data_IF_457291647264
#
_entry.id   IF_457291647264
#
_cell.length_a   1.000
_cell.length_b   1.000
_cell.length_c   1.000
_cell.angle_alpha   90.00
_cell.angle_beta   90.00
_cell.angle_gamma   90.00
#
_symmetry.space_group_name_H-M   'P 1'
#
loop_
_entity.id
_entity.type
_entity.pdbx_description
1 polymer ?
#
# COMPACT_ATOMS: atom_id res chain seq x y z
N UNK A 1 39.13 6.51 -13.76
CA UNK A 1 38.29 6.39 -14.73
C UNK A 1 36.91 6.64 -13.67
N UNK A 2 35.58 7.34 -14.63
CA UNK A 2 34.76 7.99 -13.42
C UNK A 2 33.32 7.59 -14.25
N UNK A 3 33.29 6.26 -13.76
CA UNK A 3 32.00 5.79 -14.71
C UNK A 3 30.84 5.72 -14.13
N UNK A 4 30.81 6.19 -12.58
CA UNK A 4 29.51 6.64 -11.86
C UNK A 4 29.67 8.34 -11.17
N UNK A 5 28.62 8.94 -11.85
CA UNK A 5 28.32 10.15 -11.17
C UNK A 5 28.32 10.75 -10.30
N UNK A 6 28.21 10.11 -9.26
CA UNK A 6 27.69 9.97 -7.97
C UNK A 6 27.03 11.14 -7.22
N UNK A 7 26.52 11.82 -7.98
CA UNK A 7 25.62 13.16 -7.34
C UNK A 7 24.15 12.60 -7.27
N UNK A 8 23.60 12.05 -8.77
CA UNK A 8 22.36 11.79 -8.98
C UNK A 8 21.65 10.33 -9.16
N UNK A 9 20.87 9.85 -8.54
CA UNK A 9 20.74 8.68 -8.73
C UNK A 9 19.02 8.11 -9.13
N UNK A 10 18.79 6.96 -9.57
CA UNK A 10 17.00 6.93 -9.81
C UNK A 10 16.94 5.84 -8.99
N UNK A 11 16.13 5.71 -8.17
CA UNK A 11 15.31 4.48 -7.53
C UNK A 11 13.89 4.17 -8.65
N UNK A 12 14.05 3.22 -8.79
CA UNK A 12 12.86 2.17 -9.26
C UNK A 12 12.68 0.48 -9.00
N UNK A 13 11.36 0.17 -8.63
CA UNK A 13 10.80 -0.67 -8.25
C UNK A 13 10.61 -1.42 -9.52
N UNK A 14 10.47 -3.05 -9.47
CA UNK A 14 10.31 -4.11 -10.71
C UNK A 14 9.95 -5.16 -10.02
N UNK A 15 8.35 -6.03 -10.49
CA UNK A 15 7.59 -6.81 -9.95
C UNK A 15 8.51 -7.99 -10.85
N UNK A 16 8.92 -9.14 -10.11
CA UNK A 16 9.30 -10.05 -11.01
C UNK A 16 8.34 -11.69 -10.28
N UNK A 17 7.89 -12.18 -11.25
CA UNK A 17 7.09 -13.44 -10.99
C UNK A 17 8.21 -14.62 -10.68
N UNK A 18 7.40 -15.14 -9.55
CA UNK A 18 8.42 -16.66 -9.16
C UNK A 18 7.98 -17.81 -9.95
N UNK A 19 8.73 -18.61 -10.04
CA UNK A 19 8.90 -19.88 -10.80
C UNK A 19 7.51 -20.46 -9.74
N UNK A 20 6.18 -19.90 -9.92
CA UNK A 20 5.36 -21.29 -8.42
C UNK A 20 4.01 -21.09 -9.19
N UNK A 21 3.16 -22.27 -9.22
CA UNK A 21 1.86 -22.16 -8.97
C UNK A 21 0.94 -21.82 -8.52
N UNK A 22 0.08 -20.96 -8.48
CA UNK A 22 -1.01 -20.43 -7.85
C UNK A 22 -1.81 -21.33 -7.12
N UNK A 23 -1.57 -23.12 -7.27
CA UNK A 23 -2.18 -24.15 -6.79
C UNK A 23 -1.30 -24.41 -5.50
N UNK A 24 -0.13 -24.18 -5.86
CA UNK A 24 1.09 -24.53 -4.52
C UNK A 24 1.10 -23.53 -3.38
N UNK A 25 0.60 -22.23 -3.85
CA UNK A 25 0.50 -20.93 -2.57
C UNK A 25 -0.73 -21.55 -1.69
N UNK A 26 -0.25 -20.94 -0.62
CA UNK A 26 -1.40 -20.56 0.68
C UNK A 26 -0.98 -19.42 1.76
N UNK A 27 -1.90 -18.58 1.28
CA UNK A 27 -2.55 -17.63 2.52
C UNK A 27 -3.17 -17.76 3.71
N UNK A 28 -3.17 -17.10 4.58
CA UNK A 28 -4.23 -17.89 5.42
C UNK A 28 -5.80 -17.36 5.30
N UNK A 29 -5.85 -16.17 4.30
CA UNK A 29 -6.89 -15.56 3.98
C UNK A 29 -7.20 -16.51 3.14
N UNK A 30 -6.39 -17.34 2.01
CA UNK A 30 -7.06 -18.56 0.72
C UNK A 30 -7.46 -19.54 1.38
N UNK A 31 -6.57 -20.04 2.61
CA UNK A 31 -6.74 -20.96 3.50
C UNK A 31 -8.26 -21.09 4.01
N UNK A 32 -8.56 -20.13 4.27
CA UNK A 32 -9.91 -20.02 5.44
C UNK A 32 -11.14 -19.58 4.28
N UNK A 33 -10.98 -19.11 3.46
CA UNK A 33 -11.97 -19.33 2.29
C UNK A 33 -11.87 -20.76 1.33
N UNK A 34 -10.90 -21.58 1.35
CA UNK A 34 -11.41 -22.88 0.32
C UNK A 34 -11.85 -23.98 1.79
N UNK A 35 -11.34 -23.11 3.07
CA UNK A 35 -12.07 -24.48 4.65
C UNK A 35 -13.11 -23.95 4.13
N UNK A 36 -14.10 -22.73 4.39
CA UNK A 36 -15.08 -22.48 4.07
C UNK A 36 -16.43 -23.12 2.61
N UNK A 37 -15.38 -23.40 1.29
CA UNK A 37 -15.81 -23.71 0.23
C UNK A 37 -16.01 -25.10 0.35
N UNK A 38 -15.09 -25.79 1.27
CA UNK A 38 -15.25 -27.15 1.19
C UNK A 38 -16.07 -27.78 2.48
N UNK A 39 -16.17 -26.79 3.80
CA UNK A 39 -17.50 -27.01 4.79
C UNK A 39 -18.62 -27.16 4.40
N UNK A 40 -19.32 -25.98 3.40
CA UNK A 40 -20.23 -25.73 3.16
C UNK A 40 -20.83 -26.55 1.58
N UNK A 41 -19.89 -27.23 1.22
CA UNK A 41 -19.84 -28.34 0.07
C UNK A 41 -20.06 -30.05 0.76
N UNK A 42 -19.84 -29.76 1.93
CA UNK A 42 -20.04 -31.14 2.71
C UNK A 42 -21.43 -31.33 3.30
N UNK A 43 -21.95 -30.01 3.67
CA UNK A 43 -23.38 -29.85 4.28
C UNK A 43 -23.98 -30.09 3.14
N UNK A 44 -24.12 -29.29 1.85
CA UNK A 44 -24.66 -30.10 1.09
C UNK A 44 -24.45 -31.27 0.60
N UNK A 45 -23.67 -32.50 0.96
CA UNK A 45 -24.17 -33.59 0.15
C UNK A 45 -24.36 -34.36 1.46
N UNK A 46 -24.36 -33.52 2.62
CA UNK A 46 -25.35 -34.23 3.93
C UNK A 46 -26.15 -34.69 3.44
N UNK A 47 -26.84 -32.75 3.48
CA UNK A 47 -28.65 -32.68 2.98
C UNK A 47 -29.37 -33.73 2.11
N UNK A 48 -28.37 -33.47 0.48
CA UNK A 48 -28.25 -34.28 -0.06
C UNK A 48 -28.67 -35.82 0.07
N UNK A 49 -27.81 -36.77 1.16
CA UNK A 49 -27.95 -37.88 1.44
C UNK A 49 -29.17 -38.01 2.54
N UNK A 50 -29.44 -37.06 3.42
CA UNK A 50 -30.74 -36.77 4.31
C UNK A 50 -31.99 -36.84 3.35
N UNK A 51 -31.91 -36.07 2.25
CA UNK A 51 -33.39 -35.98 1.25
C UNK A 51 -33.74 -37.41 0.27
N UNK A 52 -32.28 -37.85 0.19
CA UNK A 52 -33.10 -39.31 -0.43
C UNK A 52 -32.82 -40.47 0.05
N UNK A 53 -32.43 -40.64 1.60
CA UNK A 53 -32.80 -41.40 2.48
C UNK A 53 -34.30 -40.95 2.74
N UNK A 54 -35.03 -40.18 3.13
CA UNK A 54 -36.17 -39.79 3.13
C UNK A 54 -36.94 -39.86 2.34
N UNK A 55 -37.22 -40.30 0.79
CA UNK A 55 -37.30 -40.48 -0.45
C UNK A 55 -37.44 -42.03 -0.70
N UNK A 56 -38.35 -42.76 -0.37
CA UNK A 56 -38.60 -44.41 -0.52
C UNK A 56 -38.30 -44.64 -1.70
N UNK A 57 -37.11 -45.37 -1.99
CA UNK A 57 -36.89 -46.84 -2.94
C UNK A 57 -37.36 -46.52 -4.82
N UNK A 58 -37.34 -45.66 -4.90
CA UNK A 58 -37.73 -46.27 -6.23
C UNK A 58 -36.56 -45.06 -7.22
N UNK A 59 -35.49 -44.54 -7.07
CA UNK A 59 -34.46 -43.75 -7.42
C UNK A 59 -33.04 -44.62 -7.77
N UNK A 60 -33.02 -45.30 -8.49
CA UNK A 60 -32.17 -46.36 -9.20
C UNK A 60 -30.55 -45.28 -9.44
N UNK A 61 -31.13 -44.18 -9.78
CA UNK A 61 -30.22 -42.88 -9.77
C UNK A 61 -29.13 -42.55 -8.86
N UNK A 62 -29.31 -42.79 -7.73
CA UNK A 62 -29.28 -42.16 -6.77
C UNK A 62 -27.43 -42.88 -6.23
N UNK A 63 -26.45 -42.27 -6.81
CA UNK A 63 -25.24 -42.58 -6.20
C UNK A 63 -24.51 -42.42 -4.78
N UNK A 64 -25.37 -43.08 -3.89
CA UNK A 64 -24.78 -42.87 -2.33
C UNK A 64 -23.08 -43.12 -2.20
N UNK A 65 -22.43 -44.24 -2.90
CA UNK A 65 -20.96 -44.58 -2.13
C UNK A 65 -20.06 -43.50 -3.32
N UNK A 66 -20.55 -42.84 -4.28
CA UNK A 66 -19.98 -41.47 -4.75
C UNK A 66 -20.10 -40.30 -3.54
N UNK A 67 -21.09 -39.95 -3.28
CA UNK A 67 -21.24 -39.36 -2.24
C UNK A 67 -20.33 -38.86 -1.05
N UNK A 68 -20.59 -40.18 -0.03
CA UNK A 68 -19.82 -40.87 0.66
C UNK A 68 -18.31 -40.47 0.40
N UNK A 69 -17.63 -40.80 -0.86
CA UNK A 69 -16.08 -40.76 -1.49
C UNK A 69 -16.03 -39.24 -1.25
N UNK A 70 -16.65 -38.71 -1.67
CA UNK A 70 -17.07 -37.29 -1.85
C UNK A 70 -16.27 -36.37 -0.90
N UNK A 71 -17.25 -36.58 0.57
CA UNK A 71 -17.07 -36.39 1.91
C UNK A 71 -15.94 -36.71 2.24
N UNK A 72 -15.42 -37.54 2.34
CA UNK A 72 -14.34 -38.31 2.71
C UNK A 72 -13.21 -37.50 2.32
N UNK A 73 -12.94 -37.71 0.96
CA UNK A 73 -11.95 -36.61 0.31
C UNK A 73 -12.31 -35.22 0.84
N UNK A 74 -13.05 -34.60 0.60
CA UNK A 74 -13.37 -33.15 1.30
C UNK A 74 -12.87 -33.09 2.53
N UNK A 75 -13.04 -33.83 4.31
CA UNK A 75 -12.71 -34.34 5.25
C UNK A 75 -11.34 -34.13 5.31
N UNK A 76 -10.42 -34.97 3.90
CA UNK A 76 -8.80 -35.20 4.11
C UNK A 76 -8.50 -33.61 4.14
N UNK A 77 -9.19 -33.22 2.96
CA UNK A 77 -8.75 -31.86 2.55
C UNK A 77 -8.89 -30.88 3.82
N UNK A 78 -9.83 -30.72 4.06
CA UNK A 78 -10.23 -29.45 5.36
C UNK A 78 -8.90 -30.26 6.24
N UNK A 79 -8.93 -31.63 6.84
CA UNK A 79 -7.69 -31.83 7.64
C UNK A 79 -6.17 -30.93 7.03
N UNK A 80 -6.18 -31.31 5.66
CA UNK A 80 -4.71 -30.55 5.57
C UNK A 80 -4.38 -29.09 5.22
N UNK A 81 -5.51 -28.31 5.29
CA UNK A 81 -6.21 -27.41 5.32
C UNK A 81 -5.28 -26.46 6.58
N UNK A 82 -5.55 -27.08 7.93
CA UNK A 82 -5.56 -26.88 9.25
C UNK A 82 -4.24 -27.08 9.53
N UNK A 83 -3.55 -28.60 8.69
CA UNK A 83 -2.27 -28.69 9.18
C UNK A 83 -1.89 -27.40 8.83
N UNK A 84 -1.96 -26.96 7.50
CA UNK A 84 -1.21 -25.68 6.66
C UNK A 84 -1.31 -24.44 7.68
N UNK A 85 -2.63 -23.97 7.79
CA UNK A 85 -2.51 -22.60 9.04
C UNK A 85 -1.77 -23.21 10.04
N UNK A 86 -1.91 -23.95 10.55
CA UNK A 86 -0.85 -24.56 11.54
C UNK A 86 0.35 -24.30 11.62
N UNK A 87 0.92 -24.55 10.45
CA UNK A 87 2.41 -24.48 10.39
C UNK A 87 2.85 -22.81 9.89
N UNK A 88 2.01 -22.32 8.92
CA UNK A 88 1.96 -20.48 8.62
C UNK A 88 2.21 -19.67 9.83
N UNK A 89 1.02 -19.97 10.74
CA UNK A 89 1.13 -19.38 12.55
C UNK A 89 2.57 -20.06 13.29
N UNK A 90 2.68 -20.78 13.33
CA UNK A 90 4.14 -21.27 14.53
C UNK A 90 5.27 -20.71 13.79
N UNK A 91 5.39 -20.62 12.32
CA UNK A 91 6.56 -19.97 11.52
C UNK A 91 6.57 -18.19 11.78
N UNK A 92 5.17 -17.70 12.85
CA UNK A 92 5.34 -16.04 12.78
C UNK A 92 5.43 -15.84 11.00
N UNK A 93 4.84 -16.62 10.07
CA UNK A 93 4.49 -16.26 8.74
C UNK A 93 3.03 -16.19 8.52
N UNK A 94 2.81 -15.40 6.99
CA UNK A 94 1.06 -14.64 6.44
C UNK A 94 0.75 -15.55 5.18
N UNK A 95 1.74 -16.76 4.82
CA UNK A 95 1.80 -17.48 3.34
C UNK A 95 2.41 -18.44 3.43
N UNK A 96 2.55 -19.54 3.05
CA UNK A 96 3.40 -20.61 2.72
C UNK A 96 3.15 -20.95 1.14
N UNK A 97 4.86 -21.01 0.77
CA UNK A 97 4.77 -21.61 -0.99
C UNK A 97 5.48 -22.92 -0.81
N UNK A 98 5.54 -23.41 -2.04
CA UNK A 98 6.37 -25.07 -1.48
C UNK A 98 7.10 -25.34 -2.45
N UNK A 99 7.34 -24.47 -3.96
CA UNK A 99 7.93 -24.53 -4.95
C UNK A 99 9.36 -23.49 -4.39
N UNK A 100 8.96 -22.32 -4.44
CA UNK A 100 9.61 -21.06 -3.71
C UNK A 100 9.00 -20.57 -1.85
N UNK A 101 9.82 -21.19 -1.07
CA UNK A 101 9.63 -20.52 0.03
C UNK A 101 10.03 -19.28 0.50
N UNK A 102 10.92 -18.34 -0.29
CA UNK A 102 11.26 -16.87 -0.33
C UNK A 102 10.25 -16.31 -0.64
N UNK A 103 9.49 -16.47 -2.47
CA UNK A 103 8.77 -15.89 -2.79
C UNK A 103 7.19 -15.49 -1.99
N UNK A 104 6.58 -14.37 -2.57
CA UNK A 104 5.44 -14.11 -1.55
C UNK A 104 4.61 -13.90 -2.36
N UNK A 105 3.10 -12.58 -1.68
CA UNK A 105 1.66 -12.68 -2.46
C UNK A 105 2.91 -10.83 -3.20
N UNK A 106 2.45 -10.99 -4.31
CA UNK A 106 2.94 -9.55 -4.74
C UNK A 106 2.11 -8.87 -5.79
N UNK A 107 1.44 -7.57 -5.49
CA UNK A 107 0.78 -7.51 -6.58
C UNK A 107 1.36 -6.53 -7.77
N UNK A 108 1.13 -7.21 -9.21
CA UNK A 108 2.13 -6.71 -10.18
C UNK A 108 1.36 -5.71 -10.49
N UNK A 109 0.36 -4.94 -10.76
CA UNK A 109 -0.28 -3.51 -11.28
C UNK A 109 -1.66 -4.03 -11.13
N UNK A 110 -2.41 -2.80 -11.80
CA UNK A 110 -3.95 -2.82 -11.50
C UNK A 110 -4.62 -3.68 -12.15
N UNK A 111 -4.07 -3.93 -13.48
CA UNK A 111 -4.48 -5.14 -14.67
C UNK A 111 -4.38 -6.34 -14.34
N UNK A 112 -2.59 -6.91 -13.89
CA UNK A 112 -2.21 -8.02 -14.24
C UNK A 112 -2.49 -8.25 -12.83
N UNK A 113 -3.13 -7.76 -11.67
CA UNK A 113 -3.76 -8.30 -10.39
C UNK A 113 -2.70 -8.77 -9.42
N UNK A 114 -2.55 -9.67 -9.00
CA UNK A 114 -1.84 -10.30 -7.41
C UNK A 114 -1.33 -11.93 -8.08
N UNK A 115 -0.24 -11.68 -7.62
CA UNK A 115 0.68 -13.17 -8.04
C UNK A 115 1.26 -13.27 -7.19
N UNK A 116 2.19 -14.41 -6.93
CA UNK A 116 3.66 -15.06 -6.09
C UNK A 116 4.84 -14.30 -6.87
N UNK A 117 5.94 -13.70 -6.13
CA UNK A 117 7.27 -13.10 -6.86
C UNK A 117 7.58 -12.53 -5.93
N UNK A 118 8.59 -11.44 -6.38
CA UNK A 118 9.24 -10.64 -5.67
C UNK A 118 8.89 -9.23 -5.95
N UNK A 119 9.52 -8.62 -5.06
CA UNK A 119 9.75 -6.86 -5.46
C UNK A 119 11.35 -6.77 -5.51
N UNK A 120 11.29 -5.94 -6.49
CA UNK A 120 13.54 -6.07 -6.55
C UNK A 120 13.39 -4.11 -6.34
N UNK A 121 13.94 -3.53 -6.12
CA UNK A 121 14.19 -2.32 -5.55
C UNK A 121 15.80 -2.27 -6.09
N UNK A 122 15.75 -1.06 -7.40
CA UNK A 122 17.24 -0.71 -8.13
C UNK A 122 17.77 0.60 -7.78
N UNK A 123 18.73 0.81 -7.61
CA UNK A 123 19.50 2.30 -8.15
C UNK A 123 20.11 2.38 -8.69
N UNK A 124 19.86 3.43 -10.00
CA UNK A 124 20.96 3.19 -11.00
C UNK A 124 21.53 4.90 -11.04
N UNK A 125 22.69 5.29 -11.63
CA UNK A 125 23.17 6.42 -11.91
C UNK A 125 23.13 6.90 -12.58
N UNK A 126 23.00 8.30 -12.91
CA UNK A 126 22.12 8.92 -13.78
C UNK A 126 23.51 9.67 -15.48
N UNK A 127 24.93 9.48 -14.63
CA UNK A 127 25.60 9.43 -15.46
C UNK A 127 25.83 8.61 -17.21
N UNK A 128 25.64 7.58 -16.62
CA UNK A 128 26.33 6.44 -17.54
C UNK A 128 25.23 5.23 -17.29
N UNK A 129 23.51 5.23 -16.88
CA UNK A 129 22.59 4.59 -16.47
C UNK A 129 22.98 3.37 -15.73
N UNK A 130 24.54 2.86 -14.93
CA UNK A 130 24.85 2.06 -14.35
C UNK A 130 24.27 1.97 -12.92
N UNK A 131 23.63 0.64 -13.11
CA UNK A 131 22.93 -0.24 -11.51
C UNK A 131 24.27 0.17 -10.42
N UNK A 132 23.92 0.63 -9.31
CA UNK A 132 24.83 1.03 -8.12
C UNK A 132 24.34 -0.07 -7.37
N UNK A 133 23.45 -0.37 -6.88
CA UNK A 133 22.79 -1.77 -5.76
C UNK A 133 20.87 -1.82 -6.18
N UNK A 134 20.76 -2.96 -5.57
CA UNK A 134 19.76 -3.62 -5.99
C UNK A 134 19.18 -4.32 -4.86
N UNK A 135 18.07 -4.78 -4.21
CA UNK A 135 17.36 -5.33 -3.37
C UNK A 135 16.23 -6.40 -3.20
N UNK A 136 15.59 -7.01 -2.75
CA UNK A 136 14.86 -8.17 -3.02
C UNK A 136 13.92 -8.11 -1.78
N UNK A 137 12.93 -7.85 -1.86
CA UNK A 137 12.30 -7.21 -0.90
C UNK A 137 10.65 -8.21 -0.58
N UNK A 138 10.21 -8.85 0.08
CA UNK A 138 9.20 -9.41 0.40
C UNK A 138 7.63 -8.76 0.27
N UNK A 139 8.24 -7.48 0.59
CA UNK A 139 6.91 -6.28 0.61
C UNK A 139 6.42 -5.82 -0.47
N UNK A 140 5.46 -6.14 -1.21
CA UNK A 140 4.77 -5.73 -2.44
C UNK A 140 4.85 -4.31 -2.34
N UNK A 141 4.75 -3.44 -1.16
CA UNK A 141 4.67 -1.66 -0.84
C UNK A 141 6.14 -1.36 -1.41
N UNK A 142 6.48 -0.10 -2.27
CA UNK A 142 7.50 0.41 -2.15
C UNK A 142 8.10 1.18 -1.57
N UNK A 143 6.84 1.77 -0.31
CA UNK A 143 6.91 2.81 0.90
C UNK A 143 7.82 1.85 1.65
N UNK A 144 8.46 2.99 2.04
CA UNK A 144 9.72 2.53 3.01
C UNK A 144 10.95 1.97 2.61
N UNK A 145 10.97 1.95 1.43
CA UNK A 145 12.13 1.79 0.32
C UNK A 145 13.46 2.67 0.09
N UNK A 146 12.57 3.94 -0.15
CA UNK A 146 13.15 5.35 -0.53
C UNK A 146 14.78 5.28 0.27
N UNK A 147 14.54 5.49 1.77
CA UNK A 147 15.72 5.58 2.52
C UNK A 147 16.59 4.19 2.77
N UNK A 148 16.38 3.20 2.41
CA UNK A 148 17.16 2.42 2.40
C UNK A 148 18.18 2.01 1.21
N UNK A 149 17.36 2.03 0.52
CA UNK A 149 18.68 1.74 -1.04
C UNK A 149 19.23 3.12 -0.90
N UNK A 150 18.62 4.20 -1.19
CA UNK A 150 19.69 5.84 -1.06
C UNK A 150 20.62 5.67 -0.43
N UNK A 151 20.48 5.40 1.11
CA UNK A 151 21.11 4.90 1.59
C UNK A 151 22.25 4.06 1.55
N UNK A 152 22.66 2.75 1.13
CA UNK A 152 22.86 1.83 0.37
C UNK A 152 23.79 2.55 -0.80
N UNK A 153 23.05 2.85 -1.63
CA UNK A 153 23.86 4.04 -2.77
C UNK A 153 25.20 4.60 -2.38
N UNK A 154 24.66 5.62 -1.42
CA UNK A 154 25.58 6.78 -0.59
C UNK A 154 26.71 6.13 -0.23
N UNK A 155 26.71 5.08 0.68
CA UNK A 155 27.61 4.09 1.64
C UNK A 155 28.63 3.80 -0.11
N UNK A 156 28.17 3.03 -0.90
CA UNK A 156 28.76 2.23 -2.32
C UNK A 156 29.64 3.53 -2.79
N UNK A 157 28.94 4.70 -2.95
CA UNK A 157 29.68 5.65 -3.66
C UNK A 157 30.30 6.70 -2.54
N UNK A 158 30.36 6.47 -1.72
CA UNK A 158 31.40 6.74 -0.34
C UNK A 158 31.60 8.74 -0.50
N UNK A 159 30.19 8.91 -0.46
CA UNK A 159 29.83 10.57 -0.73
C UNK A 159 28.95 11.21 0.74
N UNK A 160 29.62 12.28 0.80
CA UNK A 160 28.54 12.89 2.30
C UNK A 160 26.86 13.37 1.58
N UNK A 161 27.03 13.50 0.88
CA UNK A 161 25.34 13.54 0.18
C UNK A 161 25.13 13.39 -1.04
N UNK A 162 23.69 12.58 -1.83
CA UNK A 162 23.28 12.17 -2.48
C UNK A 162 21.62 12.61 -2.66
N UNK A 163 21.66 12.71 -4.33
CA UNK A 163 20.11 13.13 -4.96
C UNK A 163 19.55 12.02 -5.34
N UNK A 164 18.18 11.94 -4.97
CA UNK A 164 17.47 10.68 -5.00
C UNK A 164 16.34 11.10 -5.91
N UNK A 165 15.81 10.21 -7.22
CA UNK A 165 14.55 10.52 -7.84
C UNK A 165 14.15 9.44 -7.83
N UNK A 166 12.59 9.32 -7.59
CA UNK A 166 11.82 8.09 -6.74
C UNK A 166 10.51 8.75 -7.85
N UNK A 167 9.97 7.54 -8.23
CA UNK A 167 7.98 7.27 -8.39
C UNK A 167 7.22 7.99 -7.18
N UNK A 168 6.07 8.13 -6.98
CA UNK A 168 5.21 8.32 -6.43
C UNK A 168 4.87 7.56 -5.14
N UNK A 169 5.36 6.65 -5.90
CA UNK A 169 4.98 4.98 -5.01
C UNK A 169 5.96 5.02 -3.54
N UNK A 170 7.34 5.55 -3.70
CA UNK A 170 8.05 5.64 -2.77
C UNK A 170 7.65 6.97 -1.71
N UNK A 171 6.84 7.67 -1.86
CA UNK A 171 6.18 8.88 -1.11
C UNK A 171 5.84 8.41 0.16
N UNK A 172 6.39 8.43 1.19
CA UNK A 172 6.98 8.09 2.93
C UNK A 172 7.30 8.86 3.65
N UNK A 173 6.63 9.86 4.79
CA UNK A 173 6.91 10.45 5.45
C UNK A 173 8.39 9.94 6.13
N UNK A 174 8.48 8.99 6.86
CA UNK A 174 9.45 8.48 7.63
C UNK A 174 10.90 8.60 7.15
N UNK A 175 10.23 7.99 5.85
CA UNK A 175 11.80 8.02 5.32
C UNK A 175 12.21 9.21 4.58
N UNK A 176 11.53 10.05 4.34
CA UNK A 176 12.08 11.54 3.87
C UNK A 176 12.90 12.17 5.16
N UNK A 177 12.42 12.27 6.44
CA UNK A 177 12.93 12.42 7.70
C UNK A 177 14.53 12.02 7.71
N UNK A 178 14.47 10.29 7.96
CA UNK A 178 15.79 9.67 7.32
C UNK A 178 16.86 10.12 6.41
N UNK A 179 15.68 10.34 5.28
CA UNK A 179 16.72 10.58 4.12
C UNK A 179 17.82 12.06 4.67
N UNK A 180 16.97 12.99 5.06
CA UNK A 180 17.30 14.33 5.99
C UNK A 180 18.28 14.34 6.37
N UNK A 181 18.38 13.57 7.72
CA UNK A 181 19.03 13.09 8.88
C UNK A 181 20.83 13.07 8.08
N UNK A 182 20.04 12.16 6.86
CA UNK A 182 21.36 11.63 6.14
C UNK A 182 21.71 12.03 4.94
N UNK A 183 21.72 13.33 4.94
CA UNK A 183 21.90 14.36 3.86
C UNK A 183 21.93 13.28 2.35
N UNK A 184 20.63 12.87 2.42
CA UNK A 184 19.67 12.06 1.63
C UNK A 184 18.98 13.42 0.99
N UNK A 185 18.92 14.00 -0.52
CA UNK A 185 17.87 14.73 -0.97
C UNK A 185 17.13 14.37 -1.98
N UNK A 186 15.96 13.80 -1.66
CA UNK A 186 14.93 12.69 -2.24
C UNK A 186 14.07 14.34 -3.04
N UNK A 187 14.03 13.65 -4.24
CA UNK A 187 13.01 14.43 -5.01
C UNK A 187 11.77 13.32 -5.80
N UNK A 188 10.55 13.37 -4.91
CA UNK A 188 9.60 12.09 -5.11
C UNK A 188 8.22 13.31 -5.08
N UNK A 189 7.18 12.83 -5.86
CA UNK A 189 6.30 13.64 -6.36
C UNK A 189 4.68 13.02 -4.97
N UNK A 190 4.47 14.46 -4.65
CA UNK A 190 3.34 14.05 -3.37
C UNK A 190 2.21 13.16 -4.47
N UNK A 191 1.75 12.22 -4.43
CA UNK A 191 0.29 11.43 -4.69
C UNK A 191 -0.98 12.41 -4.63
N UNK A 192 -1.57 12.65 -5.12
CA UNK A 192 -2.71 13.46 -5.29
C UNK A 192 -4.19 12.48 -4.77
N UNK A 193 -4.78 12.78 -3.62
CA UNK A 193 -5.80 12.42 -3.44
C UNK A 193 -6.81 12.67 -3.56
N UNK A 194 -8.44 11.85 -4.43
CA UNK A 194 -9.68 12.23 -4.49
C UNK A 194 -10.23 12.73 -3.02
N UNK A 195 -11.01 13.78 -3.08
CA UNK A 195 -12.08 13.55 -2.17
C UNK A 195 -13.25 13.02 -2.05
N UNK A 196 -14.23 13.01 -1.18
CA UNK A 196 -15.49 11.67 -1.56
C UNK A 196 -16.23 11.99 -2.83
N UNK A 197 -16.19 12.95 -3.03
CA UNK A 197 -16.92 13.80 -4.16
C UNK A 197 -16.63 13.52 -5.72
N UNK A 198 -14.67 13.64 -5.60
CA UNK A 198 -14.05 13.75 -6.85
C UNK A 198 -13.76 14.87 -7.78
N UNK A 199 -14.32 15.84 -6.84
CA UNK A 199 -14.21 17.19 -7.69
C UNK A 199 -12.83 17.92 -7.60
N UNK A 200 -11.61 17.73 -9.02
CA UNK A 200 -10.46 17.81 -8.42
C UNK A 200 -9.87 19.21 -8.25
N UNK A 201 -11.46 20.38 -8.40
CA UNK A 201 -10.94 21.73 -7.66
C UNK A 201 -10.74 21.64 -5.80
N UNK A 202 -11.21 20.70 -5.46
CA UNK A 202 -11.54 20.89 -4.27
C UNK A 202 -10.95 19.49 -3.32
N UNK A 203 -9.46 19.51 -3.80
CA UNK A 203 -8.55 18.33 -3.27
C UNK A 203 -7.58 18.91 -2.38
N UNK A 204 -7.28 18.30 -1.54
CA UNK A 204 -6.86 18.63 -0.61
C UNK A 204 -5.31 19.60 -0.54
N UNK A 205 -4.56 19.20 -1.76
CA UNK A 205 -3.57 20.02 -2.29
C UNK A 205 -3.68 21.38 -2.96
N UNK A 206 -5.46 21.62 -3.36
CA UNK A 206 -5.96 22.71 -3.18
C UNK A 206 -6.02 24.09 -2.53
N UNK A 207 -5.80 23.65 -1.22
CA UNK A 207 -5.87 24.61 0.26
C UNK A 207 -4.79 24.46 0.32
N UNK A 208 -4.20 26.33 -0.09
CA UNK A 208 -3.14 26.65 0.84
C UNK A 208 -2.97 27.07 2.12
N UNK A 209 -1.60 26.46 2.75
CA UNK A 209 -1.48 27.04 3.88
C UNK A 209 -0.32 27.83 4.42
N UNK A 210 -1.17 28.93 5.06
CA UNK A 210 -0.32 30.35 5.71
C UNK A 210 -0.40 30.32 6.77
N UNK A 211 1.53 29.99 6.62
CA UNK A 211 2.09 29.28 8.38
C UNK A 211 2.10 30.77 9.10
N UNK A 212 2.15 31.92 8.49
CA UNK A 212 2.15 33.69 9.19
C UNK A 212 1.36 33.22 10.33
N UNK A 213 -0.14 33.42 9.51
CA UNK A 213 -1.34 33.12 10.28
C UNK A 213 -1.73 31.47 11.00
N UNK A 214 -1.05 30.66 10.83
CA UNK A 214 -1.56 29.20 10.94
C UNK A 214 -2.88 29.04 10.62
N UNK A 215 -3.26 29.02 9.67
CA UNK A 215 -4.68 29.09 8.54
C UNK A 215 -4.45 28.44 7.44
N UNK A 216 -5.66 27.87 6.52
CA UNK A 216 -5.75 27.42 5.21
C UNK A 216 -6.32 28.49 4.69
N UNK A 217 -6.40 28.55 3.62
CA UNK A 217 -7.28 29.57 2.34
C UNK A 217 -8.26 28.18 1.45
N UNK A 218 -9.23 28.07 1.43
CA UNK A 218 -10.18 27.58 0.81
C UNK A 218 -9.83 27.84 -0.86
N UNK A 219 -10.52 26.81 -1.95
CA UNK A 219 -10.70 27.13 -2.94
C UNK A 219 -11.40 27.89 -3.10
N UNK A 220 -12.19 28.60 -2.63
CA UNK A 220 -13.26 29.42 -2.39
C UNK A 220 -12.79 30.92 -1.76
N UNK A 221 -11.87 30.96 -1.53
CA UNK A 221 -11.02 32.49 -1.08
C UNK A 221 -11.04 32.26 0.74
N UNK A 222 -12.04 31.01 1.44
CA UNK A 222 -12.46 31.53 3.05
C UNK A 222 -10.97 30.81 3.57
N UNK A 223 -10.79 31.44 4.52
CA UNK A 223 -9.95 30.83 6.03
C UNK A 223 -10.86 29.79 6.58
N UNK A 224 -9.79 29.03 6.99
CA UNK A 224 -10.43 27.68 8.40
C UNK A 224 -8.95 28.05 9.23
N UNK A 225 -9.86 28.20 10.26
CA UNK A 225 -9.02 28.39 11.66
C UNK A 225 -8.63 27.33 12.24
N UNK A 226 -7.24 26.94 12.94
CA UNK A 226 -6.91 26.03 13.71
C UNK A 226 -7.70 25.55 14.45
N UNK A 227 -8.18 24.32 15.22
CA UNK A 227 -9.35 24.41 16.12
C UNK A 227 -9.42 23.21 17.18
N UNK A 228 -8.14 22.15 17.24
CA UNK A 228 -7.70 21.64 17.95
C UNK A 228 -7.30 22.14 18.69
N UNK A 229 -7.86 21.81 20.05
CA UNK A 229 -7.62 22.64 21.50
C UNK A 229 -6.40 21.50 21.71
N UNK A 230 -5.32 21.93 22.64
CA UNK A 230 -4.35 21.49 23.49
C UNK A 230 -4.88 20.21 24.06
N UNK A 231 -5.22 19.24 23.55
CA UNK A 231 -5.50 17.80 24.19
C UNK A 231 -4.25 17.41 25.46
N UNK A 232 -4.34 17.63 26.32
CA UNK A 232 -3.29 17.08 27.80
C UNK A 232 -4.03 15.29 27.56
N UNK A 233 -3.61 14.77 26.89
CA UNK A 233 -3.84 13.13 26.96
C UNK A 233 -2.58 12.57 26.19
N UNK A 234 -1.93 11.75 27.10
CA UNK A 234 -1.12 10.53 26.43
C UNK A 234 -1.44 9.60 25.82
N UNK A 235 -2.13 9.93 24.58
CA UNK A 235 -2.39 9.10 23.70
C UNK A 235 -2.03 9.89 22.38
N UNK A 236 -1.96 9.13 21.58
CA UNK A 236 -0.82 9.03 20.41
C UNK A 236 -0.95 9.57 18.74
N UNK A 237 -2.57 10.03 19.39
CA UNK A 237 -3.55 10.98 18.51
C UNK A 237 -3.18 12.58 18.99
N UNK A 238 -2.08 13.05 19.73
CA UNK A 238 -2.06 14.79 19.79
C UNK A 238 -0.76 15.33 18.68
N UNK A 239 -1.29 14.54 17.84
CA UNK A 239 0.28 14.96 16.71
C UNK A 239 -0.68 15.95 15.03
N UNK A 240 -1.63 16.04 15.56
CA UNK A 240 -2.68 16.35 14.61
C UNK A 240 -3.49 17.75 14.20
N UNK A 241 -3.37 19.12 13.78
CA UNK A 241 -4.46 19.84 13.93
C UNK A 241 -5.11 20.13 12.77
N UNK A 242 -6.46 20.41 13.13
CA UNK A 242 -7.29 20.21 12.43
C UNK A 242 -7.70 21.71 12.09
N UNK A 243 -8.18 22.21 10.96
CA UNK A 243 -8.59 23.27 10.49
C UNK A 243 -10.21 23.11 9.55
N UNK A 244 -11.31 24.06 10.25
CA UNK A 244 -12.25 23.92 9.62
C UNK A 244 -12.72 25.38 10.21
N UNK A 245 -14.01 25.91 9.07
CA UNK A 245 -14.44 27.12 9.52
C UNK A 245 -16.13 26.52 9.36
N UNK A 246 -17.11 26.08 10.16
CA UNK A 246 -18.34 25.57 9.25
C UNK A 246 -19.17 26.71 9.00
N UNK A 247 -19.20 27.70 9.82
CA UNK A 247 -20.24 28.55 9.20
C UNK A 247 -19.99 29.36 7.65
N UNK A 248 -18.56 29.94 7.59
CA UNK A 248 -18.32 29.56 5.89
C UNK A 248 -18.43 28.63 4.92
N UNK A 249 -18.64 27.00 5.60
CA UNK A 249 -18.61 26.40 4.75
C UNK A 249 -20.11 26.16 4.60
N UNK A 250 -21.28 26.75 5.93
CA UNK A 250 -22.61 26.53 6.01
C UNK A 250 -23.50 27.39 4.49
N UNK A 251 -22.92 28.47 4.62
CA UNK A 251 -23.24 29.53 3.64
C UNK A 251 -23.10 28.85 1.57
N UNK A 252 -21.63 27.97 2.02
CA UNK A 252 -21.19 28.15 0.70
C UNK A 252 -21.88 27.43 -0.18
N UNK A 253 -22.10 27.91 -1.79
CA UNK A 253 -22.83 27.09 -2.81
C UNK A 253 -22.17 26.11 -3.24
N UNK A 254 -20.75 26.01 -3.22
CA UNK A 254 -19.95 24.96 -3.65
C UNK A 254 -19.69 23.84 -2.69
N UNK A 255 -20.28 23.86 -1.74
CA UNK A 255 -19.82 22.89 -0.89
C UNK A 255 -20.08 21.24 -0.73
N UNK A 256 -21.30 21.42 -1.58
CA UNK A 256 -21.57 19.94 -2.34
C UNK A 256 -21.00 19.55 -3.44
N UNK A 257 -20.18 20.37 -3.48
CA UNK A 257 -18.55 19.78 -4.77
C UNK A 257 -17.42 19.54 -4.04
N UNK A 258 -17.37 20.05 -2.80
CA UNK A 258 -15.81 20.15 -1.68
C UNK A 258 -16.18 19.13 -0.88
N UNK A 259 -17.37 18.50 0.16
CA UNK A 259 -17.42 18.02 0.87
C UNK A 259 -18.77 16.87 1.37
N UNK A 260 -18.97 15.82 1.70
CA UNK A 260 -20.18 15.08 1.34
C UNK A 260 -20.81 15.27 3.28
N UNK A 261 -19.69 16.40 3.85
CA UNK A 261 -20.38 16.71 5.29
C UNK A 261 -21.37 17.32 5.09
N UNK A 262 -22.20 16.96 6.18
CA UNK A 262 -23.02 17.99 6.64
C UNK A 262 -22.50 19.25 7.32
N UNK A 263 -21.61 19.17 7.65
CA UNK A 263 -20.92 20.59 8.91
C UNK A 263 -19.98 21.06 7.80
N UNK A 264 -19.24 20.26 6.98
CA UNK A 264 -18.46 21.31 6.06
C UNK A 264 -16.89 20.16 6.05
N UNK A 265 -16.09 21.09 5.40
CA UNK A 265 -14.65 20.70 5.07
C UNK A 265 -13.85 20.58 6.49
N UNK A 266 -13.38 19.89 6.28
CA UNK A 266 -12.05 20.16 7.84
C UNK A 266 -10.45 19.47 6.68
N UNK A 267 -9.76 20.35 7.25
CA UNK A 267 -8.30 19.83 6.63
C UNK A 267 -7.37 19.29 7.70
N UNK A 268 -6.77 18.53 8.04
CA UNK A 268 -6.11 18.04 9.20
C UNK A 268 -4.44 17.73 8.84
N UNK A 269 -3.59 18.54 9.21
CA UNK A 269 -2.66 18.85 9.27
C UNK A 269 -1.27 18.11 10.58
N UNK A 270 -0.38 17.04 9.98
CA UNK A 270 0.23 16.74 10.90
C UNK A 270 1.43 18.21 11.20
N UNK A 271 1.95 17.34 12.33
CA UNK A 271 3.46 18.12 12.61
C UNK A 271 4.44 17.67 11.33
N UNK A 272 4.64 17.09 10.33
CA UNK A 272 5.20 16.66 9.56
C UNK A 272 5.14 17.23 8.15
N UNK A 273 4.13 18.00 8.04
CA UNK A 273 3.19 18.56 6.71
C UNK A 273 4.68 19.34 6.67
N UNK A 274 5.20 20.55 6.90
CA UNK A 274 5.68 22.14 6.48
C UNK A 274 7.02 20.67 6.07
N UNK A 275 7.45 19.80 6.72
CA UNK A 275 8.72 18.81 6.06
C UNK A 275 8.63 18.09 4.37
N UNK A 276 6.88 17.93 4.53
CA UNK A 276 6.55 17.30 3.10
C UNK A 276 6.34 17.99 2.23
N UNK A 277 5.87 19.25 2.36
CA UNK A 277 5.61 20.38 1.43
C UNK A 277 6.78 21.45 1.05
N UNK A 278 7.84 20.81 2.00
CA UNK A 278 9.26 21.41 1.62
C UNK A 278 9.82 20.25 0.32
N UNK A 279 10.00 19.20 0.29
CA UNK A 279 10.43 18.11 -0.39
C UNK A 279 9.14 18.53 -1.81
N UNK A 280 7.78 18.57 -1.83
CA UNK A 280 7.08 18.63 -2.25
C UNK A 280 7.60 20.13 -3.33
N UNK A 281 7.93 21.49 -2.66
CA UNK A 281 8.08 22.72 -3.31
C UNK A 281 9.42 21.86 -4.27
N UNK A 282 10.53 21.11 -3.62
CA UNK A 282 11.98 21.12 -4.45
C UNK A 282 11.52 20.70 -5.53
N UNK A 283 10.43 19.66 -5.70
CA UNK A 283 10.43 19.01 -7.09
C UNK A 283 9.53 20.07 -7.81
N UNK A 284 8.76 20.83 -7.53
CA UNK A 284 8.43 21.63 -8.26
C UNK A 284 9.26 23.00 -9.37
N UNK A 285 10.51 23.72 -7.98
CA UNK A 285 11.16 23.91 -8.45
C UNK A 285 12.50 22.92 -9.31
N UNK A 286 12.41 22.11 -9.02
CA UNK A 286 13.74 21.25 -9.91
C UNK A 286 13.03 20.58 -10.71
N UNK A 287 11.61 21.04 -11.89
CA UNK A 287 11.07 20.01 -13.01
C UNK A 287 12.02 19.75 -13.93
N UNK A 288 13.16 20.45 -14.05
CA UNK A 288 14.09 20.08 -15.03
C UNK A 288 14.41 18.81 -14.78
N UNK A 289 15.23 18.28 -13.66
CA UNK A 289 15.84 16.94 -13.24
C UNK A 289 15.18 16.28 -13.54
N UNK A 290 12.94 16.02 -13.01
CA UNK A 290 12.58 15.31 -13.49
C UNK A 290 11.99 15.08 -15.33
N UNK A 291 12.27 16.24 -15.75
CA UNK A 291 12.01 15.42 -17.18
C UNK A 291 12.65 15.30 -18.05
N UNK A 292 13.94 14.79 -17.60
CA UNK A 292 15.35 14.77 -18.27
C UNK A 292 15.32 12.75 -18.16
N UNK A 293 14.64 12.05 -17.05
CA UNK A 293 14.68 10.97 -16.82
C UNK A 293 13.51 10.40 -16.83
N UNK A 294 12.41 10.61 -17.00
CA UNK A 294 10.92 10.28 -17.42
C UNK A 294 10.38 10.59 -18.44
#
# INVERSE_FOLDING_TARGET
>A
MGLYGKNLVVLDGTKIEASESKRKHYSLNKLSKVRELAQNKINDYIHQLEVNDNLDENNNDFDRESFISAIKSLEEKLQYYRDLDTKIVLNDESEINFTDPDAKTVKFGASQGTDVGYNVQTVVDTKNKLIVTYDVINNSADQGQLYNMSKKAKEIFTVDSIEVLADKGYFHTKDFIKCSEESIIPYVAKPTYSNSIGDTIYFSEKFKYLKDEDLYICPEGQKLYCNTKKINTKKINAKQKKYFNYDACGACKNKLKCTSSSKGRTITRKETEDFVENVNNRVKECKAKFKKIF
#
